data_IF_852760757670
#
_entry.id   IF_852760757670
#
_cell.length_a   1.000
_cell.length_b   1.000
_cell.length_c   1.000
_cell.angle_alpha   90.00
_cell.angle_beta   90.00
_cell.angle_gamma   90.00
#
_symmetry.space_group_name_H-M   'P 1'
#
loop_
_entity.id
_entity.type
_entity.pdbx_description
1 polymer ?
#
# COMPACT_ATOMS: atom_id res chain seq x y z
N UNK A 1 -28.51 -5.81 -62.96
CA UNK A 1 -27.72 -4.98 -61.75
C UNK A 1 -27.34 -6.26 -60.90
N UNK A 2 -26.10 -7.41 -60.71
CA UNK A 2 -26.23 -8.14 -59.75
C UNK A 2 -25.25 -8.06 -58.32
N UNK A 3 -26.57 -7.42 -57.96
CA UNK A 3 -25.42 -7.84 -55.76
C UNK A 3 -24.67 -8.82 -55.43
N UNK A 4 -23.56 -8.83 -55.11
CA UNK A 4 -22.49 -9.26 -55.12
C UNK A 4 -22.66 -9.66 -53.63
N UNK A 5 -23.17 -10.60 -53.11
CA UNK A 5 -23.53 -10.80 -51.50
C UNK A 5 -22.03 -11.66 -51.26
N UNK A 6 -21.00 -10.95 -50.00
CA UNK A 6 -20.53 -10.88 -50.40
C UNK A 6 -20.32 -12.40 -48.41
N UNK A 7 -20.13 -13.17 -49.43
CA UNK A 7 -19.91 -14.26 -48.35
C UNK A 7 -18.67 -14.18 -47.57
N UNK A 8 -18.84 -14.01 -46.17
CA UNK A 8 -17.95 -14.14 -45.10
C UNK A 8 -17.60 -15.34 -44.76
N UNK A 9 -16.08 -15.54 -44.82
CA UNK A 9 -15.91 -17.08 -45.05
C UNK A 9 -15.95 -16.87 -42.91
N UNK A 10 -16.30 -17.59 -42.45
CA UNK A 10 -15.77 -18.11 -41.13
C UNK A 10 -14.72 -18.43 -40.89
N UNK A 11 -14.11 -19.34 -41.38
CA UNK A 11 -12.61 -19.72 -41.45
C UNK A 11 -11.78 -18.05 -41.27
N UNK A 12 -12.05 -17.22 -41.47
CA UNK A 12 -11.27 -15.59 -41.53
C UNK A 12 -11.75 -14.54 -40.55
N UNK A 13 -12.61 -15.13 -40.55
CA UNK A 13 -13.34 -14.35 -39.04
C UNK A 13 -12.77 -14.32 -37.77
N UNK A 14 -13.26 -16.51 -37.70
CA UNK A 14 -11.98 -17.10 -36.49
C UNK A 14 -10.60 -16.60 -36.46
N UNK A 15 -9.53 -17.02 -37.43
CA UNK A 15 -8.27 -16.70 -37.61
C UNK A 15 -8.36 -14.78 -36.78
N UNK A 16 -9.19 -13.95 -37.65
CA UNK A 16 -8.81 -12.49 -36.82
C UNK A 16 -9.17 -12.59 -35.34
N UNK A 17 -10.14 -13.36 -34.79
CA UNK A 17 -10.49 -13.01 -33.38
C UNK A 17 -9.39 -13.88 -32.97
N UNK A 18 -8.77 -14.81 -33.60
CA UNK A 18 -7.29 -15.74 -32.95
C UNK A 18 -6.16 -14.60 -33.01
N UNK A 19 -5.71 -14.26 -33.53
CA UNK A 19 -4.96 -12.89 -33.54
C UNK A 19 -5.02 -12.09 -32.82
N UNK A 20 -6.39 -11.40 -33.10
CA UNK A 20 -6.53 -10.61 -32.08
C UNK A 20 -6.57 -10.63 -30.90
N UNK A 21 -6.70 -11.71 -30.24
CA UNK A 21 -6.84 -12.16 -29.00
C UNK A 21 -5.27 -12.60 -28.50
N UNK A 22 -5.16 -13.10 -29.52
CA UNK A 22 -2.91 -13.40 -29.66
C UNK A 22 -2.10 -12.19 -29.13
N UNK A 23 -2.65 -10.83 -29.68
CA UNK A 23 -1.60 -10.18 -29.69
C UNK A 23 -2.44 -8.93 -28.31
N UNK A 24 -3.24 -8.97 -28.31
CA UNK A 24 -3.41 -8.35 -26.92
C UNK A 24 -3.85 -8.85 -25.53
N UNK A 25 -2.91 -10.40 -25.95
CA UNK A 25 -2.72 -10.88 -24.80
C UNK A 25 -1.05 -10.66 -24.87
N UNK A 26 -0.20 -10.54 -26.28
CA UNK A 26 1.16 -10.17 -25.90
C UNK A 26 1.45 -9.12 -25.23
N UNK A 27 0.33 -8.16 -25.77
CA UNK A 27 0.46 -6.41 -25.46
C UNK A 27 0.57 -6.61 -23.27
N UNK A 28 -0.81 -6.79 -23.28
CA UNK A 28 -1.16 -6.77 -21.64
C UNK A 28 -0.21 -7.24 -20.99
N UNK A 29 0.45 -8.52 -21.73
CA UNK A 29 1.51 -9.40 -20.90
C UNK A 29 3.06 -8.30 -20.71
N UNK A 30 3.39 -7.95 -22.29
CA UNK A 30 4.25 -7.10 -21.25
C UNK A 30 4.12 -5.71 -20.80
N UNK A 31 3.20 -5.33 -20.78
CA UNK A 31 2.79 -3.65 -20.24
C UNK A 31 2.73 -4.24 -18.68
N UNK A 32 2.16 -5.34 -18.07
CA UNK A 32 2.43 -5.93 -17.16
C UNK A 32 3.37 -6.37 -16.10
N UNK A 33 4.25 -7.34 -17.08
CA UNK A 33 5.62 -7.66 -16.40
C UNK A 33 6.20 -6.11 -16.48
N UNK A 34 6.41 -5.29 -17.56
CA UNK A 34 7.10 -4.07 -17.05
C UNK A 34 6.78 -3.28 -16.05
N UNK A 35 5.62 -2.86 -15.97
CA UNK A 35 4.85 -2.00 -14.75
C UNK A 35 4.69 -2.72 -13.58
N UNK A 36 4.91 -3.89 -13.04
CA UNK A 36 4.50 -4.12 -11.74
C UNK A 36 5.58 -3.68 -11.02
N UNK A 37 6.44 -4.20 -10.96
CA UNK A 37 7.66 -3.30 -9.71
C UNK A 37 7.64 -2.31 -9.50
N UNK A 38 7.12 -1.22 -10.43
CA UNK A 38 6.97 0.41 -10.36
C UNK A 38 5.24 0.24 -9.99
N UNK A 39 3.85 -0.33 -10.11
CA UNK A 39 3.06 -0.27 -9.28
C UNK A 39 3.05 -0.70 -8.09
N UNK A 40 4.46 -2.10 -7.74
CA UNK A 40 4.00 -2.49 -6.15
C UNK A 40 5.11 -1.86 -5.50
N UNK A 41 5.97 -0.67 -5.91
CA UNK A 41 6.59 -0.08 -5.31
C UNK A 41 5.65 1.25 -5.30
N UNK A 42 5.19 2.10 -5.74
CA UNK A 42 3.93 3.27 -5.42
C UNK A 42 2.94 2.69 -4.40
N UNK A 43 2.16 1.32 -4.99
CA UNK A 43 1.44 0.91 -3.65
C UNK A 43 1.71 0.90 -2.25
N UNK A 44 3.43 0.27 -2.01
CA UNK A 44 4.18 0.31 -0.90
C UNK A 44 3.78 2.05 -0.14
N UNK A 45 4.70 2.94 -1.40
CA UNK A 45 4.80 4.10 -0.80
C UNK A 45 3.63 4.67 -0.22
N UNK A 46 2.25 4.93 -1.25
CA UNK A 46 0.96 5.57 -0.63
C UNK A 46 0.54 4.49 0.75
N UNK A 47 0.78 3.30 0.33
CA UNK A 47 0.19 2.81 1.67
C UNK A 47 0.96 3.69 3.27
N UNK A 48 2.34 3.70 3.22
CA UNK A 48 3.51 3.99 4.03
C UNK A 48 2.86 5.60 4.09
N UNK A 49 2.81 6.26 3.37
CA UNK A 49 1.64 8.05 3.17
C UNK A 49 0.77 7.60 4.30
N UNK A 50 0.11 7.03 4.01
CA UNK A 50 -1.78 6.70 4.72
C UNK A 50 -1.43 6.23 6.14
N UNK A 51 -0.33 5.36 6.30
CA UNK A 51 0.23 5.08 7.77
C UNK A 51 0.55 6.03 8.43
N UNK A 52 1.67 7.19 7.94
CA UNK A 52 2.22 8.20 8.48
C UNK A 52 0.93 9.05 8.72
N UNK A 53 0.09 9.40 7.78
CA UNK A 53 -1.37 10.54 8.08
C UNK A 53 -2.14 9.97 9.03
N UNK A 54 -2.24 8.98 9.33
CA UNK A 54 -2.90 8.18 10.35
C UNK A 54 -2.10 8.47 11.97
N UNK A 55 -1.04 8.49 12.18
CA UNK A 55 -0.10 8.85 12.76
C UNK A 55 0.21 10.38 13.32
N UNK A 56 -0.74 11.44 12.41
CA UNK A 56 -0.32 12.24 12.13
C UNK A 56 1.90 12.58 12.18
N UNK A 57 2.10 11.85 11.82
CA UNK A 57 3.55 12.35 11.79
C UNK A 57 3.85 12.81 9.71
N UNK A 58 2.70 12.90 9.20
CA UNK A 58 2.89 13.56 7.89
C UNK A 58 1.52 14.16 7.48
N UNK A 59 1.64 16.06 7.49
CA UNK A 59 0.73 16.87 6.97
C UNK A 59 0.21 16.04 5.51
N UNK A 60 -1.30 16.77 5.39
CA UNK A 60 -1.72 16.70 3.97
C UNK A 60 -0.81 17.31 3.05
N UNK A 61 -0.18 18.28 2.81
CA UNK A 61 0.19 18.76 2.49
C UNK A 61 1.78 17.87 1.64
N UNK A 62 2.25 17.06 2.28
CA UNK A 62 3.54 16.01 2.36
C UNK A 62 4.67 16.43 2.98
N UNK A 63 4.18 17.63 3.91
CA UNK A 63 5.77 17.57 5.19
C UNK A 63 5.22 16.67 6.55
N UNK A 64 6.28 16.16 7.04
CA UNK A 64 7.09 15.44 8.04
C UNK A 64 6.62 16.31 9.32
N UNK A 65 5.44 16.07 10.62
CA UNK A 65 5.10 16.42 11.50
C UNK A 65 5.82 16.24 12.41
N UNK A 66 6.10 16.83 14.04
CA UNK A 66 6.58 16.47 15.36
C UNK A 66 5.79 17.03 15.79
N UNK A 67 4.72 16.42 16.84
CA UNK A 67 3.51 16.87 17.76
C UNK A 67 2.95 17.75 16.99
N UNK A 68 2.09 18.16 15.91
CA UNK A 68 1.73 18.77 15.34
C UNK A 68 2.87 20.16 14.62
N UNK A 69 3.95 20.18 14.34
CA UNK A 69 5.07 21.38 14.11
C UNK A 69 5.75 20.33 12.66
N UNK A 70 5.90 21.75 12.06
CA UNK A 70 6.67 21.17 11.14
C UNK A 70 7.93 20.56 11.20
N UNK A 71 8.55 19.48 11.01
CA UNK A 71 10.04 18.61 11.33
C UNK A 71 10.03 18.01 9.71
N UNK A 72 11.66 17.66 9.94
CA UNK A 72 12.99 17.40 9.02
C UNK A 72 13.03 16.42 9.36
N UNK A 73 12.94 15.48 8.24
CA UNK A 73 13.65 14.03 8.73
C UNK A 73 14.95 14.02 8.31
N UNK A 74 15.83 13.38 8.92
CA UNK A 74 17.33 13.55 9.31
C UNK A 74 17.65 11.73 8.90
N UNK A 75 18.06 11.10 7.80
CA UNK A 75 18.78 10.18 6.70
C UNK A 75 19.69 9.93 7.84
N UNK A 76 20.59 10.38 9.02
CA UNK A 76 21.41 9.61 9.71
C UNK A 76 20.89 8.96 10.45
N UNK A 77 20.41 9.87 11.58
CA UNK A 77 19.70 9.29 12.81
C UNK A 77 18.15 8.64 12.53
N UNK A 78 17.51 8.41 11.12
CA UNK A 78 16.19 7.92 10.60
C UNK A 78 14.90 8.74 11.56
N UNK A 79 15.58 9.60 12.11
CA UNK A 79 14.25 10.70 13.35
C UNK A 79 13.96 11.83 12.46
N UNK A 80 12.73 12.33 13.04
CA UNK A 80 12.28 13.68 12.87
C UNK A 80 12.72 14.75 14.08
N UNK A 81 13.12 15.85 13.22
CA UNK A 81 13.27 17.01 13.90
C UNK A 81 13.22 18.18 13.23
N UNK A 82 12.50 19.04 14.92
CA UNK A 82 11.76 19.99 15.04
C UNK A 82 12.48 20.85 13.87
N UNK A 83 11.91 21.55 13.05
CA UNK A 83 11.94 22.49 11.37
C UNK A 83 11.77 24.14 12.11
N UNK A 84 12.59 25.11 11.76
CA UNK A 84 11.88 26.77 11.98
C UNK A 84 11.35 27.14 10.16
N UNK A 85 11.84 26.09 9.40
CA UNK A 85 11.41 26.23 7.71
C UNK A 85 10.03 26.57 7.50
N UNK A 86 9.68 28.04 6.97
CA UNK A 86 8.48 27.62 6.52
C UNK A 86 8.33 27.75 5.13
N UNK A 87 7.82 27.44 4.09
CA UNK A 87 7.48 25.77 4.58
C UNK A 87 8.27 24.74 4.47
N UNK A 88 8.32 23.45 5.31
CA UNK A 88 9.25 22.65 5.29
C UNK A 88 9.35 22.29 4.38
N UNK A 89 10.25 21.00 3.95
CA UNK A 89 10.82 20.60 2.52
C UNK A 89 9.44 19.31 2.74
N UNK A 90 9.30 19.09 1.32
CA UNK A 90 8.58 18.11 1.40
C UNK A 90 9.06 16.63 1.31
N UNK A 91 8.39 15.46 1.84
CA UNK A 91 8.96 14.43 2.46
C UNK A 91 9.50 13.56 1.21
N UNK A 92 10.25 13.16 1.16
CA UNK A 92 11.14 12.05 0.08
C UNK A 92 10.53 10.68 0.49
N UNK A 93 10.55 10.01 -1.02
CA UNK A 93 9.56 8.91 -0.35
C UNK A 93 10.52 7.80 -0.29
N UNK A 94 11.85 8.38 -0.24
CA UNK A 94 12.92 6.84 1.19
C UNK A 94 12.63 7.39 2.35
N UNK A 95 12.56 8.69 2.97
CA UNK A 95 11.99 9.41 3.88
C UNK A 95 10.99 8.42 4.36
N UNK A 96 9.93 8.72 3.73
CA UNK A 96 9.10 7.95 4.02
C UNK A 96 9.03 5.95 4.69
N UNK A 97 9.69 5.76 3.29
CA UNK A 97 9.69 4.37 3.68
C UNK A 97 10.17 4.12 5.00
N UNK A 98 11.55 4.96 5.34
CA UNK A 98 12.50 4.82 6.34
C UNK A 98 11.71 5.27 7.59
N UNK A 99 10.70 6.23 8.24
CA UNK A 99 10.10 6.30 9.01
C UNK A 99 9.28 5.36 9.22
N UNK A 100 8.44 4.58 8.12
CA UNK A 100 7.54 3.69 8.42
C UNK A 100 8.43 2.77 9.08
N UNK A 101 8.85 2.10 8.86
CA UNK A 101 10.38 0.74 8.88
C UNK A 101 10.53 1.23 10.76
N UNK A 102 10.55 2.15 10.85
CA UNK A 102 11.09 2.50 12.26
C UNK A 102 10.22 3.35 13.05
N UNK A 103 8.87 3.64 12.97
CA UNK A 103 8.05 3.91 14.10
C UNK A 103 6.67 3.48 13.77
N UNK A 104 6.56 2.48 12.54
CA UNK A 104 4.90 1.55 12.37
C UNK A 104 5.64 0.09 12.73
N UNK A 105 5.13 -0.14 13.58
CA UNK A 105 5.19 -1.82 13.95
C UNK A 105 3.23 -2.76 13.50
N UNK A 106 3.65 -3.36 12.32
CA UNK A 106 2.72 -4.05 12.27
C UNK A 106 2.22 -5.30 13.60
N UNK A 107 1.41 -5.68 13.93
CA UNK A 107 1.30 -6.42 15.05
C UNK A 107 -0.26 -6.99 14.86
N UNK A 108 -0.75 -8.24 15.33
CA UNK A 108 -1.79 -9.09 15.64
C UNK A 108 -2.52 -9.15 16.95
N UNK A 109 -3.34 -8.93 16.51
CA UNK A 109 -4.13 -8.67 17.88
C UNK A 109 -5.73 -9.65 17.89
N UNK A 110 -6.07 -10.69 19.19
CA UNK A 110 -7.29 -11.24 18.78
C UNK A 110 -8.16 -10.75 19.70
N UNK A 111 -9.53 -11.74 19.32
CA UNK A 111 -10.69 -10.86 20.08
C UNK A 111 -10.67 -10.57 21.38
N UNK A 112 -9.78 -10.80 22.32
CA UNK A 112 -9.80 -10.42 23.54
C UNK A 112 -8.50 -9.33 23.63
N UNK A 113 -8.18 -9.51 22.71
CA UNK A 113 -7.17 -7.82 22.70
C UNK A 113 -5.79 -8.15 22.70
N UNK A 114 -5.71 -9.22 22.80
CA UNK A 114 -4.23 -9.79 23.20
C UNK A 114 -3.22 -10.11 21.57
N UNK A 115 -2.44 -8.91 22.05
CA UNK A 115 -1.32 -9.28 20.80
C UNK A 115 0.10 -9.62 21.04
N UNK A 116 -0.10 -10.34 19.39
CA UNK A 116 1.21 -10.91 19.03
C UNK A 116 1.88 -10.32 17.84
N UNK A 117 2.95 -11.08 17.54
CA UNK A 117 4.15 -10.94 16.06
C UNK A 117 3.13 -11.71 14.93
N UNK A 118 3.70 -11.43 14.18
CA UNK A 118 3.34 -12.95 13.44
C UNK A 118 4.35 -14.05 13.08
N UNK A 119 5.18 -13.77 13.94
CA UNK A 119 6.05 -15.34 13.92
C UNK A 119 5.15 -15.74 14.88
N UNK A 120 4.92 -15.28 16.25
CA UNK A 120 4.30 -16.06 17.02
C UNK A 120 2.68 -16.41 16.69
N UNK A 121 2.35 -15.82 15.93
CA UNK A 121 0.77 -16.40 15.53
C UNK A 121 1.25 -17.58 14.34
N UNK A 122 2.43 -17.70 13.99
CA UNK A 122 2.82 -18.64 13.05
C UNK A 122 2.07 -18.03 11.54
N UNK A 123 2.21 -16.93 11.14
CA UNK A 123 1.56 -16.33 9.99
C UNK A 123 2.74 -15.46 9.13
N UNK A 124 2.94 -16.03 7.76
CA UNK A 124 3.83 -14.85 7.07
C UNK A 124 3.23 -13.63 6.53
N UNK A 125 4.23 -12.54 7.15
CA UNK A 125 3.45 -11.05 7.13
C UNK A 125 2.60 -10.80 5.19
N UNK A 126 3.92 -10.90 4.43
CA UNK A 126 3.48 -10.62 3.05
C UNK A 126 2.63 -11.45 2.65
N UNK A 127 2.55 -12.54 3.21
CA UNK A 127 1.48 -13.34 2.40
C UNK A 127 -0.20 -13.10 3.36
N UNK A 128 0.16 -13.06 4.58
CA UNK A 128 -1.20 -12.69 5.31
C UNK A 128 -1.73 -11.20 4.70
N UNK A 129 -0.71 -10.02 4.58
CA UNK A 129 -1.36 -8.91 4.16
C UNK A 129 -2.38 -9.12 2.75
N UNK A 130 -1.74 -9.40 1.69
CA UNK A 130 -1.62 -9.80 0.70
C UNK A 130 -3.03 -10.57 0.52
N UNK A 131 -3.16 -11.76 1.05
CA UNK A 131 -4.42 -12.37 1.15
C UNK A 131 -5.63 -11.60 1.64
N UNK A 132 -5.75 -11.08 2.86
CA UNK A 132 -6.69 -10.10 3.14
C UNK A 132 -7.17 -8.75 2.90
N UNK A 133 -6.05 -8.17 2.31
CA UNK A 133 -5.89 -6.53 2.05
C UNK A 133 -7.56 -6.57 1.50
N UNK A 134 -8.26 -6.74 0.71
CA UNK A 134 -9.46 -6.80 -0.21
C UNK A 134 -10.73 -6.92 0.67
N UNK A 135 -10.53 -7.99 1.47
CA UNK A 135 -11.92 -8.14 2.27
C UNK A 135 -11.66 -7.43 3.81
N UNK A 136 -10.11 -7.16 4.17
CA UNK A 136 -9.89 -6.04 5.81
C UNK A 136 -9.84 -7.39 6.58
N UNK A 137 -9.31 -6.87 7.73
CA UNK A 137 -8.85 -8.03 8.90
C UNK A 137 -9.72 -7.99 10.16
N UNK A 138 -10.83 -7.25 10.27
CA UNK A 138 -11.91 -7.06 11.12
C UNK A 138 -12.50 -8.25 11.38
N UNK A 139 -13.00 -9.43 10.66
CA UNK A 139 -13.57 -10.63 10.49
C UNK A 139 -12.43 -12.05 10.61
N UNK A 140 -11.25 -11.61 10.75
CA UNK A 140 -10.04 -12.37 10.96
C UNK A 140 -9.66 -13.13 12.60
N UNK A 141 -9.85 -14.25 12.71
CA UNK A 141 -9.44 -14.53 14.21
C UNK A 141 -8.12 -13.66 14.47
N UNK A 142 -7.06 -13.61 13.98
CA UNK A 142 -6.48 -12.43 14.27
C UNK A 142 -6.79 -11.12 13.70
N UNK A 143 -6.50 -10.06 13.84
CA UNK A 143 -6.57 -8.63 13.18
C UNK A 143 -5.41 -7.84 13.17
N UNK A 144 -5.14 -7.24 11.89
CA UNK A 144 -4.16 -6.15 11.79
C UNK A 144 -4.40 -5.00 12.57
N UNK A 145 -3.35 -5.25 13.35
CA UNK A 145 -2.76 -3.40 14.05
C UNK A 145 -1.59 -2.59 13.72
N UNK A 146 -1.31 -1.62 13.75
CA UNK A 146 0.02 -0.80 13.48
C UNK A 146 0.17 0.03 14.90
N UNK A 147 1.13 -0.82 15.50
CA UNK A 147 1.58 0.46 16.41
C UNK A 147 2.35 1.31 16.22
N UNK A 148 1.83 2.60 16.66
CA UNK A 148 3.09 3.74 16.52
C UNK A 148 4.14 4.13 17.86
N UNK A 149 5.00 4.00 17.12
CA UNK A 149 6.29 3.82 18.62
C UNK A 149 6.54 5.30 18.69
N UNK A 150 7.40 5.78 20.17
CA UNK A 150 8.13 7.00 20.07
C UNK A 150 9.12 7.27 19.25
N UNK A 151 9.79 8.62 19.24
CA UNK A 151 11.02 9.17 19.00
C UNK A 151 11.55 9.11 20.51
N UNK A 152 12.29 8.81 21.29
CA UNK A 152 13.40 7.11 20.70
C UNK A 152 12.23 6.24 21.28
N UNK A 153 12.36 5.18 20.10
CA UNK A 153 11.34 4.35 20.13
C UNK A 153 10.84 3.20 21.27
N UNK A 154 10.10 3.60 22.15
CA UNK A 154 9.58 2.85 23.35
C UNK A 154 8.80 1.39 23.00
N UNK A 155 9.13 0.32 23.53
CA UNK A 155 8.20 -1.14 23.57
C UNK A 155 6.66 -1.06 23.67
N UNK A 156 6.31 0.12 24.38
CA UNK A 156 5.04 0.90 25.21
C UNK A 156 4.72 1.25 23.27
N UNK A 157 3.66 1.26 22.75
CA UNK A 157 2.77 2.45 21.86
C UNK A 157 2.37 3.50 22.10
N UNK A 158 2.24 4.86 21.60
CA UNK A 158 1.95 6.07 22.48
C UNK A 158 0.82 5.77 21.19
N UNK A 159 0.21 5.41 20.07
CA UNK A 159 -0.92 5.04 19.27
C UNK A 159 -1.06 3.69 18.56
N UNK A 160 -2.53 3.70 17.92
CA UNK A 160 -2.51 2.59 17.20
C UNK A 160 -3.00 2.72 15.82
N UNK A 161 -2.95 2.09 14.95
CA UNK A 161 -3.54 2.67 13.82
C UNK A 161 -4.55 1.27 13.49
N UNK A 162 -5.92 1.41 13.12
CA UNK A 162 -6.90 -0.21 12.80
C UNK A 162 -7.19 0.04 11.41
N UNK A 163 -6.34 -0.61 10.41
CA UNK A 163 -6.82 -0.76 9.16
C UNK A 163 -8.60 -1.47 8.92
N UNK A 164 -9.58 -0.38 8.42
CA UNK A 164 -10.73 -0.90 8.72
C UNK A 164 -10.76 -1.09 6.82
N UNK A 165 -12.05 -1.71 6.47
CA UNK A 165 -12.44 -2.15 4.79
C UNK A 165 -14.16 -2.11 5.12
N UNK A 166 -14.17 -1.96 3.94
CA UNK A 166 -15.83 -1.63 3.50
C UNK A 166 -16.31 -1.80 2.64
N UNK A 167 -17.69 -2.10 2.26
CA UNK A 167 -18.17 -2.34 0.95
C UNK A 167 -18.45 -0.88 0.43
N UNK A 168 -18.17 -0.27 -0.66
CA UNK A 168 -18.14 1.14 -1.09
C UNK A 168 -19.79 0.66 -2.50
N UNK A 169 -20.38 1.61 -2.61
CA UNK A 169 -21.45 1.66 -4.12
C UNK A 169 -20.42 0.72 -5.05
N UNK A 170 -19.44 0.92 -5.36
CA UNK A 170 -18.89 0.40 -6.63
C UNK A 170 -17.41 -0.47 -6.46
N UNK A 171 -17.39 -0.61 -5.19
CA UNK A 171 -16.58 -1.82 -4.71
C UNK A 171 -16.99 -2.83 -3.94
#
# INVERSE_FOLDING_TARGET
>A
MKEKKLSFSNKKSFAFVVILCASAALILSLVSEGLKTSQENAKKLYRSKQLLLAARLIGYEGHFLLDGKPAIFDAQTKKLLATKENPPPKATSEAILSLVEERILPRLTDEKGKIYTFQEAGLDFEIYLQTHEKLGYAHLPYKLVYFVTEDPPSPKPYGYILPVNGYGLWD
#
